data_IF_627816311780
#
_entry.id   IF_627816311780
#
_cell.length_a   1.000
_cell.length_b   1.000
_cell.length_c   1.000
_cell.angle_alpha   90.00
_cell.angle_beta   90.00
_cell.angle_gamma   90.00
#
_symmetry.space_group_name_H-M   'P 1'
#
loop_
_entity.id
_entity.type
_entity.pdbx_description
1 polymer ?
#
# COMPACT_ATOMS: atom_id res chain seq x y z
N UNK A 1 14.61 -16.07 39.04
CA UNK A 1 14.62 -16.30 37.23
C UNK A 1 13.44 -15.38 37.06
N UNK A 2 13.81 -14.03 36.20
CA UNK A 2 12.61 -12.69 35.92
C UNK A 2 12.22 -13.37 34.66
N UNK A 3 11.14 -13.93 34.37
CA UNK A 3 10.56 -14.20 33.13
C UNK A 3 9.69 -13.31 32.91
N UNK A 4 10.65 -12.05 31.58
CA UNK A 4 10.36 -11.12 30.42
C UNK A 4 8.87 -11.45 30.35
N UNK A 5 8.28 -10.97 30.76
CA UNK A 5 6.76 -10.52 29.82
C UNK A 5 6.82 -9.94 28.93
N UNK A 6 6.72 -10.97 27.31
CA UNK A 6 6.90 -10.12 26.15
C UNK A 6 5.20 -9.48 26.44
N UNK A 7 5.37 -7.86 26.42
CA UNK A 7 4.63 -7.29 26.18
C UNK A 7 3.93 -7.67 24.43
N UNK A 8 2.79 -8.72 24.88
CA UNK A 8 1.77 -8.57 23.35
C UNK A 8 0.99 -7.13 23.55
N UNK A 9 1.77 -6.38 22.13
CA UNK A 9 0.85 -4.84 21.81
C UNK A 9 -0.63 -5.42 21.85
N UNK A 10 -1.48 -4.99 22.34
CA UNK A 10 -2.52 -5.01 22.00
C UNK A 10 -3.05 -4.97 20.68
N UNK A 11 -3.75 -6.00 19.72
CA UNK A 11 -4.05 -5.06 18.36
C UNK A 11 -5.65 -5.11 18.06
N UNK A 12 -5.48 -3.15 18.42
CA UNK A 12 -6.74 -2.87 18.35
C UNK A 12 -7.04 -3.08 16.54
N UNK A 13 -8.04 -3.09 16.06
CA UNK A 13 -8.92 -3.07 14.83
C UNK A 13 -9.07 -1.73 14.81
N UNK A 14 -8.47 -0.80 13.98
CA UNK A 14 -8.95 0.39 13.45
C UNK A 14 -9.91 0.24 12.52
N UNK A 15 -11.12 1.16 13.17
CA UNK A 15 -12.42 0.70 12.36
C UNK A 15 -12.71 1.96 11.34
N UNK A 16 -11.89 3.02 11.47
CA UNK A 16 -11.53 3.79 10.16
C UNK A 16 -10.21 4.03 9.74
N UNK A 17 -9.82 2.83 9.44
CA UNK A 17 -7.79 2.65 8.88
C UNK A 17 -7.77 3.07 7.37
N UNK A 18 -7.65 4.11 7.24
CA UNK A 18 -7.55 5.08 5.71
C UNK A 18 -5.88 4.81 5.26
N UNK A 19 -5.60 3.98 4.42
CA UNK A 19 -4.36 3.64 4.03
C UNK A 19 -3.57 4.91 3.34
N UNK A 20 -4.35 5.45 2.55
CA UNK A 20 -4.09 6.66 2.30
C UNK A 20 -4.12 7.91 2.76
N UNK A 21 -4.47 8.11 3.86
CA UNK A 21 -4.50 9.28 4.97
C UNK A 21 -2.81 9.83 5.22
N UNK A 22 -2.62 11.18 5.41
CA UNK A 22 -1.53 11.64 5.68
C UNK A 22 -1.20 11.40 6.62
N UNK A 23 -1.81 11.07 8.10
CA UNK A 23 -1.97 10.51 9.19
C UNK A 23 -1.29 9.33 9.41
N UNK A 24 -1.08 8.22 8.06
CA UNK A 24 -1.05 6.70 8.41
C UNK A 24 1.05 7.21 7.98
N UNK A 25 1.58 7.88 7.61
CA UNK A 25 2.78 8.10 7.97
C UNK A 25 3.13 8.89 9.07
N UNK A 26 4.04 7.62 9.72
CA UNK A 26 3.96 8.25 11.53
C UNK A 26 5.77 8.25 11.46
N UNK A 27 6.61 8.00 10.63
CA UNK A 27 7.84 7.65 10.51
C UNK A 27 8.43 9.18 10.55
N UNK A 28 9.40 9.23 11.47
CA UNK A 28 10.12 9.89 12.34
C UNK A 28 11.15 11.35 10.94
N UNK A 29 11.30 10.73 9.43
CA UNK A 29 11.81 10.77 8.32
C UNK A 29 10.81 12.13 7.64
N UNK A 30 9.23 11.85 8.05
CA UNK A 30 8.81 12.77 7.40
C UNK A 30 7.91 13.73 8.43
N UNK A 31 8.51 13.65 10.24
CA UNK A 31 8.27 14.54 10.66
C UNK A 31 8.06 16.43 10.20
N UNK A 32 8.96 16.36 9.59
CA UNK A 32 9.63 18.57 9.38
C UNK A 32 9.07 18.33 7.75
N UNK A 33 8.30 17.29 6.93
CA UNK A 33 7.80 17.89 5.65
C UNK A 33 6.12 18.52 5.67
N UNK A 34 5.72 18.97 5.16
CA UNK A 34 4.22 19.96 5.09
C UNK A 34 3.44 18.41 4.92
N UNK A 35 1.81 18.75 5.50
CA UNK A 35 0.84 17.91 5.30
C UNK A 35 0.94 17.39 3.39
N UNK A 36 1.02 18.88 2.41
CA UNK A 36 0.66 18.04 1.37
C UNK A 36 1.64 17.56 0.62
N UNK A 37 2.87 17.31 0.85
CA UNK A 37 4.17 16.92 0.79
C UNK A 37 4.04 15.44 1.37
N UNK A 38 3.65 15.78 2.23
CA UNK A 38 3.13 13.99 3.12
C UNK A 38 2.18 13.81 2.45
N UNK A 39 0.97 13.90 2.41
CA UNK A 39 0.25 13.22 1.37
C UNK A 39 0.12 12.97 -0.15
N UNK A 40 1.35 13.38 -0.97
CA UNK A 40 1.92 13.10 -1.78
C UNK A 40 2.76 11.68 -1.65
N UNK A 41 3.19 11.47 -0.57
CA UNK A 41 4.28 10.22 -0.36
C UNK A 41 3.41 8.96 0.61
N UNK A 42 2.38 9.43 0.79
CA UNK A 42 1.76 8.53 1.10
C UNK A 42 0.99 8.07 -0.04
N UNK A 43 0.13 8.56 -1.08
CA UNK A 43 -0.08 8.07 -2.31
C UNK A 43 0.73 7.19 -3.23
N UNK A 44 2.27 7.58 -3.15
CA UNK A 44 3.36 7.09 -4.03
C UNK A 44 3.90 5.94 -3.53
N UNK A 45 3.71 5.46 -2.05
CA UNK A 45 4.13 4.28 -1.08
C UNK A 45 3.02 3.67 -1.44
N UNK A 46 1.66 4.05 -1.05
CA UNK A 46 0.77 3.03 -1.10
C UNK A 46 0.55 2.92 -2.76
N UNK A 47 0.71 3.17 -3.18
CA UNK A 47 0.95 2.96 -4.70
C UNK A 47 2.21 1.93 -5.41
N UNK A 48 2.89 2.27 -4.53
CA UNK A 48 3.99 1.04 -4.82
C UNK A 48 4.06 -0.42 -4.11
N UNK A 49 3.25 -0.03 -3.08
CA UNK A 49 3.08 -1.38 -2.42
C UNK A 49 1.54 -2.07 -2.95
N UNK A 50 0.89 -1.64 -3.63
CA UNK A 50 0.22 -2.35 -4.27
C UNK A 50 0.64 -3.05 -5.52
N UNK A 51 1.21 -2.08 -6.57
CA UNK A 51 1.79 -2.44 -7.52
C UNK A 51 2.74 -3.89 -7.29
N UNK A 52 3.54 -3.89 -6.03
CA UNK A 52 4.07 -5.06 -5.43
C UNK A 52 3.49 -6.25 -5.35
N UNK A 53 2.18 -5.72 -4.55
CA UNK A 53 1.38 -6.80 -4.09
C UNK A 53 0.72 -7.31 -5.28
N UNK A 54 0.16 -6.68 -6.25
CA UNK A 54 -0.35 -7.50 -7.79
C UNK A 54 0.66 -8.23 -8.14
N UNK A 55 2.41 -7.91 -8.50
CA UNK A 55 2.85 -9.17 -8.90
C UNK A 55 3.50 -10.65 -8.26
N UNK A 56 2.97 -10.47 -7.06
CA UNK A 56 2.74 -11.57 -5.87
C UNK A 56 1.30 -12.37 -6.04
N UNK A 57 0.80 -11.68 -6.58
CA UNK A 57 -0.98 -12.39 -6.50
C UNK A 57 -0.60 -13.43 -8.00
N UNK A 58 -1.65 -14.34 -7.27
CA UNK A 58 -1.67 -15.52 -8.53
C UNK A 58 -1.95 -14.84 -9.94
N UNK A 59 -1.56 -15.70 -10.71
CA UNK A 59 -1.81 -15.54 -12.34
C UNK A 59 -3.62 -15.53 -12.74
N UNK A 60 -4.37 -16.85 -12.01
CA UNK A 60 -5.80 -16.56 -12.30
C UNK A 60 -6.30 -15.38 -11.89
N UNK A 61 -5.87 -14.35 -10.46
CA UNK A 61 -6.72 -13.63 -10.17
C UNK A 61 -6.05 -12.04 -9.99
N UNK A 62 -4.70 -12.36 -10.90
CA UNK A 62 -4.19 -11.15 -10.89
C UNK A 62 -4.56 -9.85 -11.45
N UNK A 63 -5.22 -10.30 -12.81
CA UNK A 63 -5.46 -9.02 -13.71
C UNK A 63 -7.30 -8.61 -13.11
N UNK A 64 -7.88 -9.66 -12.77
CA UNK A 64 -8.75 -9.12 -12.28
C UNK A 64 -8.69 -8.19 -10.97
N UNK A 65 -7.51 -8.29 -9.97
CA UNK A 65 -7.52 -7.72 -8.90
C UNK A 65 -6.42 -6.24 -9.26
N UNK A 66 -5.82 -6.63 -10.68
CA UNK A 66 -5.17 -5.06 -11.11
C UNK A 66 -5.99 -4.52 -11.56
N UNK A 67 -6.78 -4.72 -12.38
CA UNK A 67 -8.05 -4.06 -12.99
C UNK A 67 -9.24 -3.09 -12.41
N UNK A 68 -9.29 -3.73 -10.87
CA UNK A 68 -10.56 -3.31 -10.23
C UNK A 68 -9.54 -1.97 -9.25
N UNK A 69 -8.26 -2.31 -8.92
CA UNK A 69 -7.54 -1.13 -8.38
C UNK A 69 -7.54 0.29 -9.18
N UNK A 70 -7.50 -0.21 -10.59
CA UNK A 70 -6.96 0.96 -11.61
C UNK A 70 -8.56 1.23 -11.29
N UNK A 71 -10.03 1.05 -11.63
CA UNK A 71 -10.75 1.78 -11.45
C UNK A 71 -11.12 2.24 -10.09
N UNK A 72 -10.19 2.67 -9.02
CA UNK A 72 -10.28 2.67 -7.93
C UNK A 72 -9.22 4.07 -8.23
N UNK A 73 -8.47 3.98 -9.02
CA UNK A 73 -7.46 5.30 -9.35
C UNK A 73 -6.22 4.58 -8.54
N UNK A 74 -5.87 3.82 -7.63
CA UNK A 74 -5.24 3.38 -7.15
C UNK A 74 -3.82 3.13 -8.11
N UNK A 75 -3.89 2.53 -9.22
CA UNK A 75 -2.92 1.97 -10.15
C UNK A 75 -2.58 3.02 -11.08
N UNK A 76 -2.06 3.14 -11.54
CA UNK A 76 -1.44 3.88 -12.87
C UNK A 76 -1.55 2.84 -14.24
N UNK A 77 -2.82 3.53 -15.17
CA UNK A 77 -2.92 2.91 -16.73
C UNK A 77 -1.30 2.42 -16.87
N UNK A 78 -0.44 3.11 -16.89
CA UNK A 78 0.94 2.30 -17.24
C UNK A 78 1.90 1.37 -16.43
N UNK A 79 0.68 0.73 -15.42
CA UNK A 79 1.55 0.07 -14.77
C UNK A 79 0.17 -1.31 -15.40
N UNK A 80 -0.78 -1.29 -15.57
CA UNK A 80 -1.70 -2.01 -16.18
C UNK A 80 -1.35 -2.44 -17.04
N UNK A 81 -1.15 -1.09 -18.33
CA UNK A 81 0.26 -2.10 -19.47
C UNK A 81 1.21 -2.68 -19.20
N UNK A 82 1.92 -2.36 -18.48
CA UNK A 82 3.05 -3.03 -18.29
C UNK A 82 2.60 -4.57 -17.94
N UNK A 83 1.99 -4.74 -17.34
CA UNK A 83 1.23 -6.32 -16.57
C UNK A 83 1.25 -6.80 -17.92
N UNK A 84 0.02 -6.53 -18.88
CA UNK A 84 -0.56 -7.11 -20.01
C UNK A 84 0.41 -7.59 -20.82
N UNK A 85 1.76 -6.31 -21.00
CA UNK A 85 2.69 -7.04 -22.11
C UNK A 85 3.77 -7.91 -21.81
N UNK A 86 3.71 -7.80 -20.29
CA UNK A 86 4.38 -9.43 -19.16
C UNK A 86 4.09 -10.69 -19.75
N UNK A 87 2.38 -10.51 -19.97
CA UNK A 87 1.76 -11.74 -19.77
C UNK A 87 2.08 -12.22 -21.47
N UNK A 88 1.03 -11.63 -22.39
CA UNK A 88 1.10 -11.79 -23.48
C UNK A 88 3.18 -11.91 -24.79
N UNK A 89 3.88 -11.34 -24.05
CA UNK A 89 4.83 -11.01 -24.72
C UNK A 89 5.95 -12.60 -24.04
#
# INVERSE_FOLDING_TARGET
QKLQASHFKRVHFANNFDPWSSSTLKHPQYEDITEQERTSKVCEIQQQRLERAILHIRELVKFAIAYYFYQQKWLLKSFIDQLNNSHYG
#
